data_IF_801911173401
#
_entry.id   IF_801911173401
#
_cell.length_a   1.000
_cell.length_b   1.000
_cell.length_c   1.000
_cell.angle_alpha   90.00
_cell.angle_beta   90.00
_cell.angle_gamma   90.00
#
_symmetry.space_group_name_H-M   'P 1'
#
loop_
_entity.id
_entity.type
_entity.pdbx_description
1 polymer ?
#
# COMPACT_ATOMS: atom_id res chain seq x y z
N UNK A 1 -11.61 -15.80 14.69
CA UNK A 1 -11.83 -17.62 14.52
C UNK A 1 -9.84 -17.36 14.29
N UNK A 2 -10.07 -18.74 15.25
CA UNK A 2 -8.08 -18.83 15.55
C UNK A 2 -7.47 -19.25 14.08
N UNK A 3 -6.84 -18.47 13.02
CA UNK A 3 -6.03 -18.84 11.92
C UNK A 3 -5.23 -20.32 12.21
N UNK A 4 -5.24 -21.42 11.51
CA UNK A 4 -4.30 -22.53 12.71
C UNK A 4 -3.24 -22.75 11.24
N UNK A 5 -2.31 -22.78 11.93
CA UNK A 5 -0.98 -22.77 10.93
C UNK A 5 -1.31 -24.22 9.74
N UNK A 6 -1.00 -23.88 9.04
CA UNK A 6 -1.53 -24.65 7.53
C UNK A 6 0.17 -25.29 7.19
N UNK A 7 0.83 -26.34 7.71
CA UNK A 7 2.06 -26.45 6.84
C UNK A 7 2.09 -26.30 5.58
N UNK A 8 1.28 -27.23 4.53
CA UNK A 8 1.00 -26.86 3.28
C UNK A 8 1.17 -25.90 2.26
N UNK A 9 0.48 -24.41 3.39
CA UNK A 9 1.00 -23.11 2.63
C UNK A 9 1.79 -23.01 2.71
N UNK A 10 2.76 -23.14 3.71
CA UNK A 10 4.44 -22.91 4.31
C UNK A 10 5.06 -23.20 2.76
N UNK A 11 4.80 -24.47 3.03
CA UNK A 11 5.76 -25.77 1.96
C UNK A 11 5.28 -25.16 0.42
N UNK A 12 4.08 -25.09 0.07
CA UNK A 12 3.80 -24.18 -1.42
C UNK A 12 4.53 -22.84 -1.65
N UNK A 13 4.45 -21.90 -0.38
CA UNK A 13 5.06 -21.01 -0.58
C UNK A 13 6.67 -20.87 -0.59
N UNK A 14 7.13 -21.82 0.10
CA UNK A 14 8.74 -21.57 -0.50
C UNK A 14 8.91 -22.45 -1.44
N UNK A 15 8.44 -23.68 -2.05
CA UNK A 15 8.63 -23.96 -3.34
C UNK A 15 8.00 -23.00 -4.59
N UNK A 16 6.92 -22.10 -4.26
CA UNK A 16 6.77 -21.21 -5.47
C UNK A 16 7.81 -20.22 -5.38
N UNK A 17 8.03 -19.24 -4.32
CA UNK A 17 9.41 -17.72 -3.96
C UNK A 17 10.74 -19.14 -4.70
N UNK A 18 11.01 -19.74 -4.20
CA UNK A 18 11.97 -20.64 -4.57
C UNK A 18 12.17 -20.42 -6.20
N UNK A 19 11.63 -21.29 -7.04
CA UNK A 19 11.21 -21.14 -8.27
C UNK A 19 11.19 -19.81 -9.13
N UNK A 20 10.58 -18.64 -8.63
CA UNK A 20 10.66 -17.24 -9.14
C UNK A 20 12.20 -16.73 -8.71
N UNK A 21 12.72 -17.06 -7.49
CA UNK A 21 14.24 -16.56 -7.76
C UNK A 21 15.07 -17.25 -8.25
N UNK A 22 14.92 -18.49 -8.47
CA UNK A 22 15.70 -19.13 -9.76
C UNK A 22 16.39 -20.49 -8.33
N UNK A 23 16.04 -20.22 -7.00
CA UNK A 23 16.98 -21.21 -6.32
C UNK A 23 16.33 -22.46 -5.82
N UNK A 24 17.17 -23.77 -6.26
CA UNK A 24 16.81 -24.43 -5.73
C UNK A 24 16.56 -24.83 -4.43
N UNK A 25 15.49 -25.82 -4.19
CA UNK A 25 14.92 -26.76 -2.62
C UNK A 25 16.14 -26.84 -1.91
N UNK A 26 17.57 -27.72 -2.57
CA UNK A 26 18.16 -28.25 -1.51
C UNK A 26 19.12 -27.37 -0.98
N UNK A 27 19.19 -25.47 -1.70
CA UNK A 27 20.10 -24.18 -1.43
C UNK A 27 19.56 -23.79 -0.26
N UNK A 28 17.99 -23.74 -0.09
CA UNK A 28 17.02 -23.37 0.61
C UNK A 28 16.90 -24.13 1.85
N UNK A 29 17.03 -25.69 1.92
CA UNK A 29 17.60 -26.57 3.13
C UNK A 29 18.95 -26.46 3.57
N UNK A 30 20.00 -26.44 2.83
CA UNK A 30 21.38 -26.11 2.98
C UNK A 30 21.23 -24.69 4.04
N UNK A 31 20.74 -23.42 3.51
CA UNK A 31 20.26 -22.08 4.41
C UNK A 31 19.69 -22.20 5.48
N UNK A 32 18.66 -23.18 5.62
CA UNK A 32 18.27 -23.71 6.87
C UNK A 32 18.43 -24.30 7.66
N UNK A 33 19.48 -24.51 7.79
CA UNK A 33 20.54 -25.39 8.72
C UNK A 33 19.72 -27.21 8.73
N UNK A 34 19.07 -27.12 7.64
CA UNK A 34 18.23 -28.78 7.32
C UNK A 34 18.46 -29.81 6.68
N UNK A 35 18.40 -31.06 6.69
CA UNK A 35 18.82 -32.51 6.02
C UNK A 35 18.44 -31.95 4.43
N UNK A 36 18.86 -32.47 3.36
CA UNK A 36 18.66 -32.43 2.23
C UNK A 36 16.88 -33.14 1.62
N UNK A 37 16.44 -32.69 1.08
CA UNK A 37 14.71 -33.36 1.13
C UNK A 37 13.93 -33.43 2.25
N UNK A 38 14.29 -32.35 3.38
CA UNK A 38 13.60 -31.94 4.67
C UNK A 38 12.21 -31.46 3.64
N UNK A 39 12.52 -30.57 3.49
CA UNK A 39 11.11 -29.77 2.90
C UNK A 39 10.13 -30.58 1.99
N UNK A 40 10.79 -31.57 0.89
CA UNK A 40 9.69 -32.35 0.19
C UNK A 40 8.87 -33.31 1.51
N UNK A 41 9.75 -34.13 2.04
CA UNK A 41 9.60 -34.87 3.18
C UNK A 41 8.29 -34.69 4.07
N UNK A 42 8.75 -33.35 4.62
CA UNK A 42 7.88 -32.49 5.79
C UNK A 42 6.36 -31.30 4.68
N UNK A 43 6.31 -31.38 3.34
CA UNK A 43 5.29 -31.16 3.13
C UNK A 43 3.96 -32.23 2.91
N UNK A 44 4.52 -33.72 2.73
CA UNK A 44 3.85 -34.47 2.68
C UNK A 44 3.03 -34.99 4.01
N UNK A 45 4.03 -35.18 5.24
CA UNK A 45 3.45 -35.74 6.54
C UNK A 45 2.87 -34.63 7.30
N UNK A 46 2.50 -33.64 6.74
CA UNK A 46 1.67 -32.66 8.12
C UNK A 46 2.57 -32.24 9.16
N UNK A 47 3.96 -32.32 8.97
CA UNK A 47 4.91 -31.99 10.02
C UNK A 47 4.81 -30.08 9.86
N UNK A 48 5.07 -30.22 11.30
CA UNK A 48 5.42 -28.97 11.79
C UNK A 48 7.32 -28.22 11.79
N UNK A 49 7.42 -27.54 11.01
CA UNK A 49 8.99 -27.52 10.83
C UNK A 49 9.07 -26.32 12.54
N UNK A 50 10.45 -26.23 12.96
CA UNK A 50 10.56 -25.55 13.91
C UNK A 50 10.81 -23.80 13.64
N UNK A 51 10.84 -22.91 14.19
CA UNK A 51 10.35 -21.75 13.85
C UNK A 51 11.53 -20.93 13.45
N UNK A 52 13.20 -21.71 13.74
CA UNK A 52 14.50 -21.30 12.98
C UNK A 52 14.26 -21.49 12.10
N UNK A 53 13.70 -22.65 11.44
CA UNK A 53 14.04 -22.97 9.77
C UNK A 53 12.99 -22.32 8.94
N UNK A 54 12.00 -21.46 9.56
CA UNK A 54 10.76 -20.48 9.34
C UNK A 54 11.57 -19.48 8.86
N UNK A 55 12.09 -18.70 9.93
CA UNK A 55 12.87 -17.50 9.91
C UNK A 55 14.53 -17.51 9.08
N UNK A 56 14.79 -18.68 9.15
CA UNK A 56 16.12 -18.57 7.92
C UNK A 56 15.74 -18.83 6.67
N UNK A 57 14.81 -19.56 6.11
CA UNK A 57 14.05 -19.31 5.02
C UNK A 57 13.25 -18.60 4.75
N UNK A 58 12.91 -17.62 5.49
CA UNK A 58 12.19 -16.29 5.41
C UNK A 58 12.90 -15.05 4.84
N UNK A 59 14.05 -14.90 5.70
CA UNK A 59 15.46 -14.17 5.57
C UNK A 59 16.48 -14.53 3.98
N UNK A 60 16.54 -16.00 3.47
CA UNK A 60 16.89 -16.19 2.31
C UNK A 60 15.89 -15.93 1.29
N UNK A 61 14.59 -15.99 1.45
CA UNK A 61 13.99 -15.28 0.46
C UNK A 61 13.85 -13.84 -0.28
N UNK A 62 14.27 -13.06 1.13
CA UNK A 62 13.91 -12.01 1.58
C UNK A 62 12.43 -11.42 1.50
N UNK A 63 11.79 -12.42 2.53
CA UNK A 63 10.19 -12.39 2.67
C UNK A 63 10.36 -11.83 3.97
N UNK A 64 8.88 -11.39 4.65
CA UNK A 64 8.16 -12.00 6.39
C UNK A 64 7.84 -12.97 6.54
N UNK A 65 8.15 -13.61 7.79
CA UNK A 65 7.69 -14.65 8.07
C UNK A 65 6.01 -15.05 8.15
N UNK A 66 5.66 -14.05 8.08
CA UNK A 66 3.70 -13.61 8.02
C UNK A 66 3.37 -14.25 6.92
N UNK A 67 3.84 -13.39 5.38
CA UNK A 67 4.44 -13.73 3.88
C UNK A 67 4.33 -15.32 3.83
N UNK A 68 5.18 -15.42 3.91
CA UNK A 68 5.42 -17.50 4.60
C UNK A 68 3.97 -18.19 5.16
N UNK A 69 3.70 -17.73 5.88
CA UNK A 69 2.93 -19.02 6.91
C UNK A 69 1.50 -18.46 6.57
N UNK A 70 0.86 -17.27 6.27
CA UNK A 70 -0.53 -16.59 6.03
C UNK A 70 -0.67 -16.09 5.01
N UNK A 71 -0.14 -16.36 3.52
CA UNK A 71 -0.51 -15.79 2.21
C UNK A 71 -0.49 -17.29 1.29
N UNK A 72 -1.52 -17.91 0.48
CA UNK A 72 -1.51 -18.30 -0.68
C UNK A 72 -1.06 -18.21 -1.31
N UNK A 73 0.31 -18.04 -1.79
CA UNK A 73 0.46 -17.63 -2.88
C UNK A 73 1.09 -18.39 -4.09
N UNK A 74 0.78 -19.77 -4.10
CA UNK A 74 0.35 -20.19 -5.35
C UNK A 74 -0.46 -19.97 -5.82
N UNK A 75 -1.75 -20.18 -5.14
CA UNK A 75 -3.36 -19.26 -6.00
C UNK A 75 -3.44 -17.90 -6.54
N UNK A 76 -2.68 -17.14 -6.08
CA UNK A 76 -2.61 -15.89 -6.79
C UNK A 76 -2.15 -15.55 -8.28
N UNK A 77 -3.14 -15.12 -8.83
CA UNK A 77 -3.35 -14.33 -10.27
C UNK A 77 -2.05 -13.96 -10.53
N UNK A 78 -1.49 -13.93 -11.92
CA UNK A 78 -0.39 -12.82 -12.32
C UNK A 78 -0.34 -11.36 -12.51
N UNK A 79 -1.62 -10.90 -12.13
CA UNK A 79 -1.94 -9.32 -11.78
C UNK A 79 -1.72 -9.41 -10.16
N UNK A 80 -2.41 -10.19 -9.66
CA UNK A 80 -2.24 -10.49 -7.61
C UNK A 80 -0.86 -10.67 -7.48
N UNK A 81 0.49 -11.27 -7.96
CA UNK A 81 1.56 -11.37 -8.10
C UNK A 81 2.00 -10.31 -8.18
N UNK A 82 2.21 -9.25 -9.60
CA UNK A 82 2.32 -8.34 -9.80
C UNK A 82 2.34 -7.27 -8.50
N UNK A 83 0.64 -7.14 -8.14
CA UNK A 83 0.58 -6.01 -6.74
C UNK A 83 1.08 -6.82 -6.15
N UNK A 84 1.49 -7.50 -5.34
CA UNK A 84 1.96 -7.60 -4.03
C UNK A 84 3.71 -7.08 -4.36
N UNK A 85 4.19 -7.73 -4.97
CA UNK A 85 5.64 -7.55 -5.50
C UNK A 85 5.71 -5.66 -5.87
N UNK A 86 4.91 -4.92 -5.75
CA UNK A 86 4.75 -3.38 -6.17
C UNK A 86 4.79 -3.11 -4.83
N UNK A 87 3.49 -3.12 -3.83
CA UNK A 87 3.54 -3.23 -2.64
C UNK A 87 4.44 -3.44 -1.25
N UNK A 88 5.12 -5.04 -1.54
CA UNK A 88 6.65 -4.98 -0.93
C UNK A 88 7.41 -4.08 -0.89
N UNK A 89 7.70 -3.41 -2.14
CA UNK A 89 8.76 -2.88 -2.72
C UNK A 89 8.34 -1.31 -2.30
N UNK A 90 7.49 -0.91 -2.41
CA UNK A 90 6.96 0.53 -1.53
C UNK A 90 6.93 0.27 -0.02
N UNK A 91 6.98 -0.83 0.29
CA UNK A 91 6.69 -0.21 1.97
C UNK A 91 8.44 -0.52 1.99
N UNK A 92 8.97 -1.69 1.42
CA UNK A 92 10.52 -1.35 1.35
C UNK A 92 10.94 -0.35 1.49
N UNK A 93 11.24 0.51 0.05
CA UNK A 93 11.44 1.77 -0.09
C UNK A 93 11.21 2.87 0.78
N UNK A 94 9.77 2.84 0.78
CA UNK A 94 9.27 3.73 2.15
C UNK A 94 9.70 3.50 3.46
N UNK A 95 9.94 2.63 4.00
CA UNK A 95 10.85 2.17 5.17
C UNK A 95 12.17 3.19 5.20
N UNK A 96 13.18 2.66 4.00
CA UNK A 96 14.37 3.37 3.81
C UNK A 96 14.33 5.03 3.33
N UNK A 97 13.32 5.47 3.62
CA UNK A 97 13.20 6.86 3.37
C UNK A 97 13.75 7.09 1.62
N UNK A 98 13.72 6.25 1.08
CA UNK A 98 13.42 6.95 -0.75
C UNK A 98 12.05 7.28 -1.54
N UNK A 99 11.12 7.17 -0.79
CA UNK A 99 10.08 8.17 -1.39
C UNK A 99 9.57 8.91 -0.93
N UNK A 100 9.61 9.64 -1.06
CA UNK A 100 8.65 11.36 -1.37
C UNK A 100 7.18 11.49 -1.10
N UNK A 101 6.56 10.92 0.18
CA UNK A 101 4.99 11.03 -0.19
C UNK A 101 4.69 12.47 0.45
N UNK A 102 3.41 12.85 -0.50
CA UNK A 102 2.81 13.97 -0.48
C UNK A 102 1.44 13.61 0.78
N UNK A 103 1.17 14.39 1.72
CA UNK A 103 0.37 14.60 2.73
C UNK A 103 -1.09 14.91 1.81
N UNK A 104 -2.37 14.20 1.67
CA UNK A 104 -3.35 15.34 1.50
C UNK A 104 -4.31 15.14 2.37
N UNK A 105 -4.47 15.95 3.68
CA UNK A 105 -5.24 15.71 4.25
C UNK A 105 -6.65 15.59 4.32
N UNK A 106 -7.14 14.71 5.10
CA UNK A 106 -8.52 14.49 5.43
C UNK A 106 -9.73 15.36 5.26
N UNK A 107 -9.43 16.75 6.10
CA UNK A 107 -10.31 18.12 5.58
C UNK A 107 -9.82 18.29 4.42
N UNK A 108 -8.99 18.39 4.14
CA UNK A 108 -8.93 19.25 2.56
C UNK A 108 -9.56 18.51 1.71
N UNK A 109 -9.50 17.46 1.63
CA UNK A 109 -10.52 15.79 0.50
C UNK A 109 -11.71 16.22 0.81
N UNK A 110 -12.52 16.11 2.32
CA UNK A 110 -13.60 16.65 2.42
C UNK A 110 -14.54 17.74 2.06
N UNK A 111 -13.57 19.02 1.81
CA UNK A 111 -14.31 20.17 1.92
C UNK A 111 -13.62 20.51 0.25
N UNK A 112 -13.25 19.88 -0.78
CA UNK A 112 -12.72 20.16 -2.03
C UNK A 112 -14.22 20.86 -2.53
N UNK A 113 -14.00 21.88 -3.27
CA UNK A 113 -14.88 22.78 -4.17
C UNK A 113 -14.69 22.49 -5.28
N UNK A 114 -16.05 22.30 -6.39
CA UNK A 114 -15.81 22.21 -7.67
C UNK A 114 -15.32 23.25 -8.22
N UNK A 115 -14.88 24.09 -9.08
CA UNK A 115 -14.94 25.54 -10.43
C UNK A 115 -15.88 25.58 -10.62
N UNK A 116 -16.11 26.81 -11.44
CA UNK A 116 -17.01 27.11 -12.37
C UNK A 116 -17.71 25.41 -13.44
N UNK A 117 -16.38 25.10 -13.96
CA UNK A 117 -17.28 24.30 -14.94
C UNK A 117 -17.16 22.61 -14.02
N UNK A 118 -17.27 22.53 -13.16
CA UNK A 118 -17.46 21.60 -12.10
C UNK A 118 -16.09 20.75 -12.03
N UNK A 119 -14.69 21.14 -12.29
CA UNK A 119 -13.41 20.36 -11.89
C UNK A 119 -13.51 20.60 -10.30
N UNK A 120 -13.10 19.62 -9.67
CA UNK A 120 -12.33 19.17 -8.39
C UNK A 120 -11.15 19.81 -8.31
N UNK A 121 -10.40 19.77 -9.58
CA UNK A 121 -8.97 20.08 -8.99
C UNK A 121 -8.02 18.57 -8.81
N UNK A 122 -8.44 17.32 -8.36
CA UNK A 122 -8.27 16.09 -7.55
C UNK A 122 -8.72 15.48 -8.72
N UNK A 123 -7.82 14.28 -9.32
CA UNK A 123 -7.93 13.30 -10.23
C UNK A 123 -8.96 12.12 -10.11
N UNK A 124 -8.92 12.07 -8.76
CA UNK A 124 -9.58 10.99 -8.20
C UNK A 124 -11.40 11.40 -7.53
N UNK A 125 -11.18 12.28 -7.37
CA UNK A 125 -12.67 13.24 -7.26
C UNK A 125 -13.95 13.61 -8.40
N UNK A 126 -14.80 13.60 -8.60
CA UNK A 126 -15.87 14.21 -9.65
C UNK A 126 -17.03 15.02 -8.56
N UNK A 127 -17.41 15.61 -9.23
CA UNK A 127 -19.06 15.98 -8.84
C UNK A 127 -20.11 14.78 -9.47
N UNK A 128 -20.84 14.54 -8.31
CA UNK A 128 -22.18 14.06 -8.32
C UNK A 128 -23.05 13.90 -7.47
N UNK A 129 -24.27 13.42 -8.30
CA UNK A 129 -25.66 13.65 -7.78
C UNK A 129 -26.37 12.34 -7.36
N UNK A 130 -26.84 12.05 -6.08
CA UNK A 130 -26.82 10.50 -5.59
C UNK A 130 -28.09 11.00 -4.09
N UNK A 131 -28.02 10.05 -3.59
CA UNK A 131 -29.47 9.97 -2.59
C UNK A 131 -28.36 9.47 -1.46
N UNK A 132 -28.93 10.32 -0.06
CA UNK A 132 -28.26 10.53 0.65
C UNK A 132 -29.81 10.22 1.54
N UNK A 133 -29.29 8.73 2.65
CA UNK A 133 -30.53 8.33 3.33
C UNK A 133 -30.52 9.74 5.18
N UNK A 134 -31.26 10.33 4.94
CA UNK A 134 -31.46 11.17 6.50
C UNK A 134 -31.94 10.84 7.44
N UNK A 135 -32.27 10.98 8.77
CA UNK A 135 -32.89 10.65 9.68
C UNK A 135 -34.50 10.51 9.49
N UNK A 136 -35.05 11.15 8.99
CA UNK A 136 -36.37 11.60 8.50
C UNK A 136 -37.03 10.67 7.13
N UNK A 137 -36.93 9.26 7.02
CA UNK A 137 -37.46 8.34 6.55
C UNK A 137 -37.51 8.48 4.84
N UNK A 138 -37.24 9.92 4.41
CA UNK A 138 -37.23 10.23 2.76
C UNK A 138 -35.37 10.40 2.62
N UNK A 139 -35.62 9.84 1.22
CA UNK A 139 -33.27 10.35 1.81
C UNK A 139 -33.44 11.84 0.40
N UNK A 140 -32.63 12.44 0.44
CA UNK A 140 -32.51 13.35 0.51
C UNK A 140 -31.30 13.85 -1.09
N UNK A 141 -32.18 14.57 -2.08
CA UNK A 141 -31.09 14.37 -3.19
C UNK A 141 -29.68 15.70 -3.22
N UNK A 142 -28.28 14.94 -2.65
CA UNK A 142 -27.14 15.85 -2.94
C UNK A 142 -26.22 15.96 -4.16
N UNK A 143 -25.25 17.21 -4.25
CA UNK A 143 -24.86 17.13 -5.07
C UNK A 143 -23.82 17.50 -4.78
N UNK A 144 -22.54 16.92 -5.17
CA UNK A 144 -21.26 17.44 -4.48
C UNK A 144 -20.23 16.88 -4.91
N UNK A 145 -18.53 17.25 -4.94
CA UNK A 145 -17.65 16.73 -5.15
C UNK A 145 -17.42 15.17 -4.30
N UNK A 146 -17.32 14.23 -4.80
CA UNK A 146 -17.27 12.90 -4.03
C UNK A 146 -15.50 12.15 -4.86
N UNK A 147 -15.43 11.30 -3.68
CA UNK A 147 -14.09 10.06 -4.27
C UNK A 147 -15.02 8.84 -3.96
N UNK A 148 -15.58 8.04 -5.99
CA UNK A 148 -15.97 7.36 -5.55
C UNK A 148 -15.19 5.76 -5.41
N UNK A 149 -15.17 5.72 -4.41
CA UNK A 149 -14.47 4.39 -3.75
C UNK A 149 -15.41 3.23 -4.45
N UNK A 150 -14.67 2.40 -4.89
CA UNK A 150 -15.30 1.02 -5.69
C UNK A 150 -15.83 0.02 -4.13
N UNK A 151 -15.14 0.17 -2.85
CA UNK A 151 -15.95 -0.73 -1.73
C UNK A 151 -17.07 -0.03 -1.46
N UNK A 152 -17.14 1.61 -1.27
CA UNK A 152 -18.39 2.46 -0.68
C UNK A 152 -19.16 3.31 -1.88
N UNK A 153 -18.81 3.34 -3.00
CA UNK A 153 -19.45 4.16 -4.18
C UNK A 153 -18.97 5.51 -3.65
N UNK A 154 -20.24 6.17 -3.92
CA UNK A 154 -20.50 7.29 -3.83
C UNK A 154 -20.50 7.90 -2.39
N UNK A 155 -21.01 6.83 -1.65
CA UNK A 155 -21.15 6.84 -0.34
C UNK A 155 -20.07 6.99 0.55
N UNK A 156 -19.34 7.64 0.07
CA UNK A 156 -17.48 7.68 0.84
C UNK A 156 -17.41 8.70 1.53
N UNK A 157 -17.20 8.94 2.56
CA UNK A 157 -16.21 10.28 3.08
C UNK A 157 -14.40 9.62 3.26
N UNK A 158 -13.47 10.55 2.97
CA UNK A 158 -12.22 10.46 3.43
C UNK A 158 -12.25 10.57 4.86
N UNK A 159 -11.53 9.29 5.44
CA UNK A 159 -11.74 9.02 7.19
C UNK A 159 -10.52 9.46 7.86
N UNK A 160 -8.65 9.49 7.07
CA UNK A 160 -8.08 10.06 7.53
C UNK A 160 -7.05 10.68 6.68
N UNK A 161 -5.95 11.23 6.99
CA UNK A 161 -5.03 11.58 5.73
C UNK A 161 -4.69 10.84 5.33
N UNK A 162 -4.94 11.27 3.78
CA UNK A 162 -4.34 10.36 2.25
C UNK A 162 -2.85 10.66 1.89
N UNK A 163 -2.63 9.61 1.11
CA UNK A 163 -1.40 9.97 0.73
C UNK A 163 -0.76 9.77 -1.12
N UNK A 164 -0.23 10.80 -1.49
CA UNK A 164 0.06 10.72 -3.43
C UNK A 164 1.88 10.50 -3.06
N UNK A 165 2.09 9.44 -4.29
CA UNK A 165 3.22 9.45 -5.02
C UNK A 165 3.24 9.52 -6.20
N UNK A 166 4.23 10.61 -6.50
CA UNK A 166 4.04 11.07 -8.06
C UNK A 166 5.51 9.71 -8.59
N UNK A 167 5.19 8.94 -9.66
CA UNK A 167 5.81 7.32 -10.46
C UNK A 167 6.42 8.07 -11.58
N UNK A 168 6.05 8.82 -11.82
CA UNK A 168 7.08 9.50 -13.37
C UNK A 168 5.73 11.03 -13.67
N UNK A 169 6.12 11.51 -14.56
CA UNK A 169 5.47 13.16 -14.57
C UNK A 169 3.99 12.71 -15.01
N UNK A 170 3.81 11.26 -15.96
CA UNK A 170 2.26 11.72 -15.93
C UNK A 170 1.44 10.57 -14.91
N UNK A 171 1.80 10.04 -13.93
CA UNK A 171 1.32 8.88 -13.10
C UNK A 171 1.44 9.12 -11.34
N UNK A 172 0.33 9.12 -11.24
CA UNK A 172 0.56 9.43 -9.38
C UNK A 172 -0.07 8.19 -8.87
N UNK A 173 0.30 7.67 -7.70
CA UNK A 173 -0.32 6.22 -6.84
C UNK A 173 -0.72 7.16 -6.10
N UNK A 174 -2.10 6.70 -5.48
CA UNK A 174 -2.72 7.59 -4.26
C UNK A 174 -3.28 6.37 -3.05
N UNK A 175 -3.05 5.94 -1.68
CA UNK A 175 -3.63 5.84 -0.79
C UNK A 175 -4.60 6.17 0.08
N UNK A 176 -5.13 6.13 -0.40
CA UNK A 176 -6.59 6.33 0.47
C UNK A 176 -7.61 5.80 1.42
N UNK A 177 -7.64 6.73 3.08
CA UNK A 177 -8.26 5.94 3.82
C UNK A 177 -9.80 6.71 3.86
N UNK A 178 -10.27 5.81 3.98
CA UNK A 178 -12.30 6.03 3.44
C UNK A 178 -12.87 5.35 4.34
N UNK A 179 -14.18 6.21 4.56
CA UNK A 179 -14.99 5.25 5.88
C UNK A 179 -16.60 5.60 4.30
N UNK A 180 -17.75 4.91 5.41
CA UNK A 180 -19.08 5.18 4.74
C UNK A 180 -19.32 6.51 5.06
N UNK A 181 -20.21 7.14 4.43
CA UNK A 181 -20.68 8.67 4.97
C UNK A 181 -21.65 8.49 5.82
N UNK A 182 -22.40 7.38 6.04
CA UNK A 182 -23.51 6.88 7.50
C UNK A 182 -23.02 5.63 7.88
N UNK A 183 -22.56 5.60 8.82
CA UNK A 183 -22.52 4.50 9.63
C UNK A 183 -22.60 4.23 10.89
N UNK A 184 -22.67 2.85 11.88
CA UNK A 184 -22.64 2.94 13.54
C UNK A 184 -21.21 3.10 13.62
N UNK A 185 -21.73 3.63 14.82
CA UNK A 185 -20.50 3.96 16.00
C UNK A 185 -19.54 2.45 16.39
N UNK A 186 -18.55 2.33 15.73
CA UNK A 186 -17.30 0.64 16.19
C UNK A 186 -17.94 -0.31 15.03
N UNK A 187 -18.49 0.38 13.84
CA UNK A 187 -18.63 -0.51 12.85
C UNK A 187 -17.66 -0.72 11.69
N UNK A 188 -16.80 -1.83 12.21
CA UNK A 188 -15.50 -2.36 11.43
C UNK A 188 -15.48 -2.56 10.33
N UNK A 189 -16.30 -2.31 9.48
CA UNK A 189 -16.78 -2.67 7.98
C UNK A 189 -16.81 -0.99 7.47
N UNK A 190 -17.20 -0.11 8.56
CA UNK A 190 -17.46 1.23 7.95
C UNK A 190 -15.78 1.59 7.10
N UNK A 191 -14.72 1.39 7.90
CA UNK A 191 -13.46 1.69 7.42
C UNK A 191 -12.77 0.57 5.93
N UNK A 192 -12.29 1.60 5.24
CA UNK A 192 -11.16 0.60 4.05
C UNK A 192 -9.80 1.77 3.95
N UNK A 193 -9.08 1.11 2.87
CA UNK A 193 -8.01 1.57 2.63
C UNK A 193 -8.08 0.86 1.20
N UNK A 194 -7.75 2.32 0.02
CA UNK A 194 -7.72 2.00 -1.12
C UNK A 194 -6.45 2.47 -1.95
N UNK A 195 -5.61 1.57 -2.66
CA UNK A 195 -4.29 2.05 -3.19
C UNK A 195 -5.35 2.37 -5.08
N UNK A 196 -5.10 3.56 -5.59
CA UNK A 196 -5.17 4.17 -6.77
C UNK A 196 -3.89 4.29 -7.75
N UNK A 197 -4.00 3.86 -8.71
CA UNK A 197 -3.09 5.01 -9.70
C UNK A 197 -4.15 5.66 -10.73
N UNK A 198 -3.84 6.91 -10.50
CA UNK A 198 -4.15 7.89 -11.90
C UNK A 198 -3.27 8.22 -12.77
N UNK A 199 -3.68 8.25 -14.25
CA UNK A 199 -2.74 9.34 -15.00
C UNK A 199 -3.50 10.49 -15.52
N UNK A 200 -3.31 11.10 -16.18
CA UNK A 200 -3.59 12.43 -16.95
C UNK A 200 -5.54 12.07 -18.07
N UNK A 201 -5.50 10.30 -17.78
CA UNK A 201 -6.80 10.37 -18.99
C UNK A 201 -7.58 9.26 -17.93
N UNK A 202 -6.97 8.91 -17.29
CA UNK A 202 -7.62 7.35 -16.27
C UNK A 202 -7.57 7.67 -15.05
N UNK A 203 -7.94 6.55 -14.10
CA UNK A 203 -8.03 6.58 -12.67
C UNK A 203 -8.42 4.56 -12.59
N UNK A 204 -7.68 4.58 -12.16
CA UNK A 204 -8.22 2.78 -11.64
C UNK A 204 -7.96 2.75 -9.86
N UNK A 205 -8.90 1.62 -9.36
CA UNK A 205 -8.21 1.09 -8.26
C UNK A 205 -7.30 -0.19 -8.10
N UNK A 206 -6.68 -0.67 -8.00
CA UNK A 206 -5.24 -1.17 -7.90
C UNK A 206 -5.89 -2.09 -7.17
N UNK A 207 -6.08 -1.81 -5.65
CA UNK A 207 -6.55 -2.95 -4.71
C UNK A 207 -6.81 -2.13 -3.46
N UNK A 208 -7.70 -2.83 -2.46
CA UNK A 208 -8.47 -2.33 -1.37
C UNK A 208 -8.05 -3.67 -0.24
N UNK A 209 -7.68 -3.05 1.21
CA UNK A 209 -8.22 -3.94 1.76
C UNK A 209 -9.10 -4.30 2.49
N UNK A 210 -10.28 -4.52 1.75
CA UNK A 210 -11.47 -5.16 1.86
C UNK A 210 -11.47 -6.88 0.24
N UNK A 211 -10.21 -6.34 0.24
CA UNK A 211 -9.79 -7.26 -1.36
C UNK A 211 -9.61 -8.73 -0.57
N UNK A 212 -8.82 -9.58 -1.29
CA UNK A 212 -8.27 -11.06 -0.79
C UNK A 212 -7.30 -10.85 0.10
N UNK A 213 -7.75 -11.91 1.16
CA UNK A 213 -6.39 -11.74 2.43
C UNK A 213 -4.95 -11.90 2.02
N UNK A 214 -4.89 -12.46 1.18
CA UNK A 214 -3.01 -12.67 0.45
C UNK A 214 -2.45 -10.81 0.20
N UNK A 215 -3.43 -9.92 -0.07
CA UNK A 215 -2.50 -9.08 -0.55
C UNK A 215 -3.44 -7.33 0.48
N UNK A 216 -4.68 -7.93 1.36
CA UNK A 216 -5.01 -6.82 2.07
C UNK A 216 -4.33 -6.41 3.17
N UNK A 217 -3.44 -6.85 3.61
CA UNK A 217 -2.51 -7.04 4.92
C UNK A 217 -1.42 -5.94 4.50
N UNK A 218 -1.25 -6.39 2.96
CA UNK A 218 -0.15 -5.23 2.26
C UNK A 218 -0.23 -4.34 2.34
N UNK A 219 -1.50 -4.06 2.66
CA UNK A 219 -2.03 -2.67 2.33
C UNK A 219 -2.17 -1.65 3.57
N UNK A 220 -2.62 -2.03 4.27
CA UNK A 220 -2.25 -1.83 6.01
C UNK A 220 -1.10 -1.56 6.15
N UNK A 221 -0.11 -2.02 6.19
CA UNK A 221 1.01 -2.30 6.38
C UNK A 221 1.47 -0.90 5.38
N UNK A 222 1.33 -1.15 3.94
CA UNK A 222 2.03 0.52 3.28
C UNK A 222 1.22 1.71 4.40
N UNK A 223 -0.05 1.64 4.22
CA UNK A 223 -0.36 2.86 5.04
C UNK A 223 0.55 3.11 5.98
N UNK A 224 0.21 2.12 6.95
CA UNK A 224 1.17 2.42 8.50
C UNK A 224 2.82 2.67 8.21
N UNK A 225 3.51 2.13 7.47
CA UNK A 225 4.82 2.78 6.94
C UNK A 225 4.60 4.00 6.77
N UNK A 226 3.89 4.49 5.63
CA UNK A 226 3.68 5.82 4.98
C UNK A 226 3.08 6.87 6.57
N UNK A 227 2.23 6.52 6.88
CA UNK A 227 1.71 7.48 8.31
C UNK A 227 3.18 7.53 8.87
N UNK A 228 3.98 6.53 9.34
CA UNK A 228 5.23 6.54 10.27
C UNK A 228 5.86 7.48 9.15
N UNK A 229 6.35 7.11 8.31
CA UNK A 229 7.55 7.87 7.10
C UNK A 229 7.21 9.55 7.23
N UNK A 230 5.70 9.86 7.09
CA UNK A 230 5.61 11.34 7.00
C UNK A 230 5.55 12.31 8.15
N UNK A 231 5.89 11.54 9.28
CA UNK A 231 6.09 12.26 10.71
C UNK A 231 7.47 13.39 10.72
N UNK A 232 8.47 12.34 9.49
CA UNK A 232 9.72 13.07 10.02
C UNK A 232 9.60 13.57 8.47
N UNK A 233 11.21 14.72 8.92
CA UNK A 233 11.13 15.41 7.88
C UNK A 233 11.57 15.37 7.31
N UNK A 234 11.04 15.79 5.95
CA UNK A 234 11.66 14.75 4.42
C UNK A 234 12.24 16.04 3.73
N UNK A 235 13.28 16.37 2.80
CA UNK A 235 13.67 16.97 1.87
C UNK A 235 13.36 16.26 0.46
N UNK A 236 12.62 16.95 -0.44
CA UNK A 236 12.59 17.19 -1.72
C UNK A 236 13.70 16.22 -2.23
N UNK A 237 13.66 15.67 -3.41
CA UNK A 237 15.30 14.94 -3.83
C UNK A 237 16.21 16.25 -4.78
N UNK A 238 15.24 17.04 -5.45
CA UNK A 238 15.69 17.92 -6.27
C UNK A 238 16.43 19.75 -5.17
N UNK A 239 15.75 19.92 -3.74
CA UNK A 239 16.22 20.36 -3.16
C UNK A 239 17.80 20.20 -2.08
N UNK A 240 17.65 18.42 -2.00
CA UNK A 240 18.35 18.00 -1.42
C UNK A 240 20.02 18.32 -2.60
N UNK A 241 20.08 18.00 -3.66
CA UNK A 241 21.50 18.51 -4.32
C UNK A 241 21.52 20.27 -3.78
N UNK A 242 20.52 20.83 -4.00
CA UNK A 242 21.31 22.21 -3.05
C UNK A 242 21.82 21.93 -2.11
N UNK A 243 21.55 21.03 -1.44
CA UNK A 243 21.92 21.45 0.32
C UNK A 243 22.91 20.24 0.28
N UNK A 244 23.20 19.28 -0.58
CA UNK A 244 24.31 18.72 -0.84
C UNK A 244 25.65 19.89 -1.51
N UNK A 245 25.17 20.49 -2.15
CA UNK A 245 26.46 21.52 -2.96
C UNK A 245 26.62 22.90 -1.81
N UNK A 246 25.50 23.05 -1.16
CA UNK A 246 26.23 23.97 0.12
C UNK A 246 27.05 23.27 1.48
N UNK A 247 26.55 22.32 2.00
CA UNK A 247 27.30 21.46 2.58
C UNK A 247 28.95 21.10 2.15
N UNK A 248 29.38 20.93 0.78
CA UNK A 248 30.19 20.71 -0.12
C UNK A 248 30.90 21.95 -0.11
N UNK A 249 30.77 23.06 -0.30
CA UNK A 249 31.24 24.22 -1.24
C UNK A 249 30.89 24.98 -0.52
N UNK A 250 29.93 25.38 0.42
CA UNK A 250 29.78 26.40 1.30
C UNK A 250 28.81 27.42 0.66
N UNK A 251 28.92 28.54 1.11
CA UNK A 251 27.85 29.77 0.32
C UNK A 251 28.63 30.25 -0.48
N UNK A 252 28.22 30.13 -1.87
CA UNK A 252 28.84 30.97 -3.44
C UNK A 252 28.64 32.22 -2.42
N UNK A 253 30.00 33.32 -2.49
CA UNK A 253 29.81 34.77 -1.91
C UNK A 253 30.17 35.42 -2.73
N UNK A 254 29.67 35.00 -4.00
CA UNK A 254 29.15 35.57 -5.29
C UNK A 254 27.96 35.76 -5.83
N UNK A 255 26.74 35.25 -5.05
CA UNK A 255 25.50 35.73 -4.97
C UNK A 255 25.41 36.72 -3.73
N UNK A 256 26.25 37.54 -2.80
CA UNK A 256 26.06 38.62 -2.32
C UNK A 256 26.21 39.65 -3.22
N UNK A 257 26.41 40.21 -4.44
CA UNK A 257 26.99 41.14 -5.50
C UNK A 257 25.82 41.46 -6.42
N UNK A 258 24.63 40.78 -6.40
CA UNK A 258 23.48 41.27 -7.26
C UNK A 258 22.58 41.96 -6.34
N UNK A 259 22.54 43.29 -6.95
CA UNK A 259 21.24 44.42 -6.07
C UNK A 259 19.97 44.43 -6.27
N UNK A 260 19.23 44.07 -5.13
CA UNK A 260 18.34 44.14 -5.17
C UNK A 260 17.31 45.13 -6.58
#
# INVERSE_FOLDING_TARGET
MVNQFNSKTLFNNISYLASQQGKKIGELEAAAGVSTGYISRTKEGNFKPGIEVVINIANELNVSVDTLLNSNLSELTPTEQYLRNLLERLISDTTKDKLDWNVETADSLNYIQPDENGNTGHPLFSVKTFMVPTEVEYPEEVTRPVFESRTFGNQTCIADDCFNLQLNYNTTLYLMSICKSVHQVGDPNAYAKELWISNNTEQQELYSNKGAETISHLIDELYTVVVESSKHPKIKHDLKSALDSYLENGIDEDLRGLPF
#
